data_IF_379943861136
#
_entry.id   IF_379943861136
#
_cell.length_a   1.000
_cell.length_b   1.000
_cell.length_c   1.000
_cell.angle_alpha   90.00
_cell.angle_beta   90.00
_cell.angle_gamma   90.00
#
_symmetry.space_group_name_H-M   'P 1'
#
loop_
_entity.id
_entity.type
_entity.pdbx_description
1 polymer ?
#
# COMPACT_ATOMS: atom_id res chain seq x y z
N UNK A 1 -12.49 -18.52 -10.80
CA UNK A 1 -12.40 -18.03 -10.37
C UNK A 1 -11.71 -17.45 -9.60
N UNK A 2 -11.62 -17.10 -9.43
CA UNK A 2 -11.42 -16.84 -8.86
C UNK A 2 -10.97 -16.15 -8.05
N UNK A 3 -11.09 -15.97 -7.76
CA UNK A 3 -10.84 -14.67 -6.75
C UNK A 3 -9.90 -14.23 -6.03
N UNK A 4 -9.10 -13.84 -6.92
CA UNK A 4 -8.84 -12.79 -6.92
C UNK A 4 -8.99 -11.76 -5.99
N UNK A 5 -10.11 -11.66 -5.75
CA UNK A 5 -10.57 -10.63 -4.38
C UNK A 5 -9.55 -10.54 -3.31
N UNK A 6 -8.45 -11.46 -2.82
CA UNK A 6 -8.07 -11.23 -2.18
C UNK A 6 -6.50 -10.19 -2.22
N UNK A 7 -6.36 -10.27 -3.89
CA UNK A 7 -4.66 -10.48 -3.93
C UNK A 7 -5.09 -9.20 -4.97
N UNK A 8 -4.94 -8.07 -4.01
CA UNK A 8 -4.20 -6.92 -4.75
C UNK A 8 -3.24 -6.35 -4.85
N UNK A 9 -2.80 -5.79 -6.10
CA UNK A 9 -1.69 -5.16 -6.28
C UNK A 9 -1.08 -3.61 -5.43
N UNK A 10 -0.24 -3.44 -5.63
CA UNK A 10 0.17 -1.99 -4.79
C UNK A 10 -0.46 -0.79 -5.79
N UNK A 11 -0.86 -1.41 -7.00
CA UNK A 11 -0.87 -0.34 -7.74
C UNK A 11 -2.55 -0.24 -7.75
N UNK A 12 -3.57 -1.32 -7.48
CA UNK A 12 -4.48 -1.15 -6.84
C UNK A 12 -5.34 0.04 -5.68
N UNK A 13 -4.18 -0.72 -4.64
CA UNK A 13 -4.26 0.19 -3.38
C UNK A 13 -4.03 1.47 -3.43
N UNK A 14 -3.23 1.66 -4.63
CA UNK A 14 -3.21 3.18 -4.74
C UNK A 14 -3.65 3.74 -5.32
N UNK A 15 -4.66 3.04 -6.33
CA UNK A 15 -5.22 3.69 -7.54
C UNK A 15 -6.73 3.67 -6.31
N UNK A 16 -7.26 2.96 -5.29
CA UNK A 16 -8.11 3.25 -4.37
C UNK A 16 -8.08 4.31 -3.58
N UNK A 17 -7.20 4.63 -3.25
CA UNK A 17 -6.84 5.80 -2.06
C UNK A 17 -6.77 6.65 -3.14
N UNK A 18 -6.39 6.69 -4.73
CA UNK A 18 -6.89 7.91 -4.73
C UNK A 18 -8.29 8.43 -5.14
N UNK A 19 -8.81 7.22 -5.34
CA UNK A 19 -10.35 7.71 -5.60
C UNK A 19 -11.68 7.94 -4.33
N UNK A 20 -10.12 7.55 -3.72
CA UNK A 20 -11.15 8.11 -1.67
C UNK A 20 -10.59 9.40 -1.90
N UNK A 21 -9.32 9.59 -2.06
CA UNK A 21 -8.94 11.08 -1.71
C UNK A 21 -9.79 12.05 -2.75
N UNK A 22 -10.23 11.71 -4.20
CA UNK A 22 -11.38 12.41 -4.84
C UNK A 22 -12.52 12.81 -3.86
N UNK A 23 -13.19 11.57 -3.48
CA UNK A 23 -14.27 11.63 -2.67
C UNK A 23 -14.31 12.28 -1.74
N UNK A 24 -13.55 12.78 -1.01
CA UNK A 24 -12.97 13.55 0.14
C UNK A 24 -13.25 14.92 -0.12
N UNK A 25 -12.22 14.80 -0.93
CA UNK A 25 -12.26 16.37 -1.27
C UNK A 25 -13.65 17.26 -2.19
N UNK A 26 -14.24 16.11 -2.82
CA UNK A 26 -15.96 16.55 -3.04
C UNK A 26 -16.96 16.44 -1.93
N UNK A 27 -16.28 15.48 -0.68
CA UNK A 27 -17.29 15.70 0.51
C UNK A 27 -18.08 14.78 0.32
N UNK A 28 -18.00 13.69 -0.49
CA UNK A 28 -19.18 12.34 -0.51
C UNK A 28 -18.26 11.51 0.16
N UNK A 29 -17.17 11.16 1.04
CA UNK A 29 -16.78 10.34 1.58
C UNK A 29 -17.25 9.64 2.84
N UNK A 30 -18.08 8.55 3.01
CA UNK A 30 -19.01 8.66 4.45
C UNK A 30 -17.96 7.68 5.04
N UNK A 31 -18.25 7.42 6.40
CA UNK A 31 -17.91 6.72 7.27
C UNK A 31 -17.22 5.37 7.02
N UNK A 32 -18.13 4.68 5.74
CA UNK A 32 -17.16 3.34 5.52
C UNK A 32 -16.60 3.73 4.53
N UNK A 33 -16.67 4.34 3.39
CA UNK A 33 -15.44 4.70 2.62
C UNK A 33 -14.44 5.18 3.38
N UNK A 34 -14.46 5.94 4.44
CA UNK A 34 -13.14 6.24 5.35
C UNK A 34 -12.79 4.46 5.96
N UNK A 35 -13.20 3.83 6.13
CA UNK A 35 -12.90 2.80 6.94
C UNK A 35 -12.14 1.92 6.00
N UNK A 36 -12.85 1.95 4.84
CA UNK A 36 -12.13 1.39 3.80
C UNK A 36 -10.63 1.71 3.29
N UNK A 37 -11.01 3.07 3.30
CA UNK A 37 -9.84 3.58 2.63
C UNK A 37 -8.56 3.55 3.83
N UNK A 38 -9.06 3.76 5.31
CA UNK A 38 -7.94 3.04 6.14
C UNK A 38 -7.48 1.73 6.20
N UNK A 39 -8.30 0.61 5.70
CA UNK A 39 -7.78 -0.65 5.61
C UNK A 39 -7.01 -0.77 4.14
N UNK A 40 -7.10 0.04 3.47
CA UNK A 40 -6.48 0.01 2.26
C UNK A 40 -4.68 0.62 2.13
N UNK A 41 -4.79 1.77 3.29
CA UNK A 41 -3.51 2.51 3.93
C UNK A 41 -2.56 1.34 4.67
N UNK A 42 -3.74 1.00 5.24
CA UNK A 42 -2.28 -0.11 6.07
C UNK A 42 -2.06 -0.95 5.22
N UNK A 43 -2.71 -2.10 4.73
CA UNK A 43 -2.42 -2.60 3.76
C UNK A 43 -1.11 -2.40 2.68
N UNK A 44 -1.27 -0.88 2.23
CA UNK A 44 0.03 -0.37 1.57
C UNK A 44 1.38 -0.17 2.14
N UNK A 45 0.75 -0.06 3.40
CA UNK A 45 1.86 0.56 4.25
C UNK A 45 2.62 -0.65 4.56
N UNK A 46 1.77 -1.89 4.65
CA UNK A 46 2.55 -2.82 5.49
C UNK A 46 3.47 -3.26 4.41
N UNK A 47 2.91 -3.25 2.86
CA UNK A 47 3.92 -3.61 1.89
C UNK A 47 5.00 -2.93 1.42
N UNK A 48 4.83 -1.72 1.88
CA UNK A 48 5.88 -0.59 1.58
C UNK A 48 6.87 -0.67 2.78
N UNK A 49 6.69 -1.07 4.02
CA UNK A 49 7.32 -1.73 5.08
C UNK A 49 8.66 -2.83 4.72
N UNK A 50 7.79 -3.77 4.12
CA UNK A 50 8.58 -5.15 3.33
C UNK A 50 9.34 -4.77 2.29
N UNK A 51 8.92 -3.93 1.49
CA UNK A 51 9.90 -3.40 0.82
C UNK A 51 11.23 -2.48 1.42
N UNK A 52 11.11 -2.05 2.27
CA UNK A 52 11.41 -0.59 2.91
C UNK A 52 12.85 -2.44 3.34
N UNK A 53 12.00 -3.18 4.10
CA UNK A 53 12.96 -4.22 4.95
C UNK A 53 14.01 -4.88 3.72
N UNK A 54 13.65 -5.50 2.85
CA UNK A 54 14.17 -6.07 1.61
C UNK A 54 14.96 -5.15 1.16
N UNK A 55 14.73 -3.35 1.49
CA UNK A 55 16.03 -2.65 0.43
C UNK A 55 17.31 -2.64 1.41
N UNK A 56 16.88 -2.45 2.48
CA UNK A 56 18.09 -2.30 3.59
C UNK A 56 18.91 -3.47 3.64
N UNK A 57 18.51 -4.85 3.93
CA UNK A 57 19.16 -5.85 3.62
C UNK A 57 19.59 -6.04 2.43
N UNK A 58 19.54 -5.30 0.71
CA UNK A 58 20.20 -5.02 0.11
C UNK A 58 21.26 -4.33 0.35
N UNK A 59 21.20 -2.90 0.77
CA UNK A 59 22.23 -1.88 0.58
C UNK A 59 23.40 -2.57 2.15
N UNK A 60 22.82 -3.28 2.89
CA UNK A 60 23.75 -3.64 3.99
C UNK A 60 24.74 -4.59 3.47
N UNK A 61 23.96 -5.33 2.19
CA UNK A 61 24.99 -6.33 1.59
C UNK A 61 25.61 -5.84 0.34
N UNK A 62 25.21 -4.55 -0.21
CA UNK A 62 25.96 -4.00 -0.84
C UNK A 62 26.92 -3.24 -0.23
N UNK A 63 27.48 -2.29 1.33
CA UNK A 63 28.19 -2.40 1.80
C UNK A 63 29.27 -2.97 2.75
N UNK A 64 28.76 -4.44 2.70
CA UNK A 64 29.57 -5.24 3.28
C UNK A 64 30.31 -6.31 2.44
N UNK A 65 30.91 -5.69 1.56
CA UNK A 65 31.79 -5.90 0.63
C UNK A 65 33.22 -6.05 1.15
N UNK A 66 33.62 -7.68 1.14
CA UNK A 66 34.53 -8.02 1.35
C UNK A 66 35.40 -7.41 0.90
N UNK A 67 36.43 -6.39 1.25
CA UNK A 67 37.85 -5.95 0.54
C UNK A 67 38.75 -6.93 -0.39
#
# INVERSE_FOLDING_TARGET
MPTDKAFRTMNDLVNALAKAETALAAGALDLGGLEIACADARDLYERLVILRHKAREAAVQAAHIPP
#
